data_IF_283381016121
#
_entry.id   IF_283381016121
#
_cell.length_a   1.000
_cell.length_b   1.000
_cell.length_c   1.000
_cell.angle_alpha   90.00
_cell.angle_beta   90.00
_cell.angle_gamma   90.00
#
_symmetry.space_group_name_H-M   'P 1'
#
loop_
_entity.id
_entity.type
_entity.pdbx_description
1 polymer ?
#
# COMPACT_ATOMS: atom_id res chain seq x y z
N UNK A 1 18.22 -13.37 1.73
CA UNK A 1 17.73 -12.99 0.43
C UNK A 1 18.28 -11.72 -0.03
N UNK A 2 17.70 -11.41 -1.44
CA UNK A 2 18.33 -10.05 -1.91
C UNK A 2 17.44 -9.24 -1.83
N UNK A 3 17.43 -7.84 -1.27
CA UNK A 3 16.44 -7.15 -1.58
C UNK A 3 16.90 -6.02 -2.80
N UNK A 4 16.01 -6.33 -3.89
CA UNK A 4 15.96 -5.26 -5.06
C UNK A 4 16.65 -3.93 -4.72
N UNK A 5 17.68 -3.19 -5.84
CA UNK A 5 18.09 -1.80 -5.44
C UNK A 5 17.32 -1.28 -6.45
N UNK A 6 16.90 -0.13 -6.03
CA UNK A 6 16.28 0.44 -6.56
C UNK A 6 16.38 2.02 -7.66
N UNK A 7 16.36 1.72 -8.79
CA UNK A 7 16.46 3.24 -9.16
C UNK A 7 15.48 3.93 -9.08
N UNK A 8 15.95 5.21 -9.03
CA UNK A 8 15.67 6.49 -8.94
C UNK A 8 14.56 6.45 -10.76
N UNK A 9 13.24 6.90 -10.66
CA UNK A 9 12.72 7.23 -11.65
C UNK A 9 13.01 8.98 -12.82
N UNK A 10 13.95 9.70 -11.62
CA UNK A 10 14.49 11.11 -12.47
C UNK A 10 15.62 10.59 -13.69
N UNK A 11 14.42 11.54 -14.31
CA UNK A 11 15.10 11.71 -15.87
C UNK A 11 15.04 13.49 -16.02
N UNK A 12 15.39 14.28 -16.30
CA UNK A 12 15.39 15.72 -16.94
C UNK A 12 14.99 15.65 -18.12
N UNK A 13 15.29 14.82 -19.06
CA UNK A 13 14.88 15.08 -20.24
C UNK A 13 13.48 14.56 -21.22
N UNK A 14 13.61 13.19 -20.06
CA UNK A 14 12.13 13.08 -20.50
C UNK A 14 10.75 13.61 -19.38
N UNK A 15 10.86 14.34 -18.00
CA UNK A 15 10.44 15.01 -17.45
C UNK A 15 9.88 16.16 -18.11
N UNK A 16 11.23 16.79 -18.84
CA UNK A 16 10.84 18.04 -19.32
C UNK A 16 10.09 17.84 -20.82
N UNK A 17 10.45 16.39 -21.22
CA UNK A 17 9.31 16.26 -22.61
C UNK A 17 7.85 16.03 -21.98
N UNK A 18 7.62 15.43 -20.92
CA UNK A 18 6.32 15.10 -20.42
C UNK A 18 5.36 16.42 -20.19
N UNK A 19 6.38 17.34 -19.26
CA UNK A 19 5.77 18.57 -19.16
C UNK A 19 5.06 19.28 -20.28
N UNK A 20 6.09 19.61 -21.22
CA UNK A 20 5.78 19.85 -22.51
C UNK A 20 4.58 19.43 -23.35
N UNK A 21 4.47 18.43 -23.45
CA UNK A 21 3.29 17.65 -24.08
C UNK A 21 2.30 17.77 -23.17
N UNK A 22 2.12 17.90 -21.88
CA UNK A 22 0.97 18.02 -20.65
C UNK A 22 0.63 19.38 -20.80
N UNK A 23 1.48 20.35 -21.56
CA UNK A 23 0.76 21.55 -21.39
C UNK A 23 0.47 22.56 -22.66
N UNK A 24 1.12 21.39 -23.55
CA UNK A 24 0.25 21.55 -25.15
C UNK A 24 -1.50 21.39 -25.62
N UNK A 25 -1.71 20.42 -24.29
CA UNK A 25 -2.98 20.12 -24.39
C UNK A 25 -4.12 21.03 -24.22
N UNK A 26 -5.14 20.92 -25.10
CA UNK A 26 -5.94 22.61 -25.43
C UNK A 26 -6.52 22.42 -24.03
N UNK A 27 -6.28 23.44 -23.08
CA UNK A 27 -6.58 23.13 -21.78
C UNK A 27 -5.93 24.48 -21.29
N UNK A 28 -5.78 25.51 -20.10
CA UNK A 28 -5.04 26.05 -19.67
C UNK A 28 -4.01 25.63 -18.82
N UNK A 29 -2.89 25.80 -18.88
CA UNK A 29 -2.23 25.36 -17.96
C UNK A 29 -2.29 25.05 -16.37
N UNK A 30 -1.79 23.83 -15.91
CA UNK A 30 -2.38 23.14 -14.78
C UNK A 30 -3.73 23.14 -14.27
N UNK A 31 -4.61 22.81 -15.27
CA UNK A 31 -6.14 23.63 -15.17
C UNK A 31 -7.14 21.55 -14.81
N UNK A 32 -5.92 20.88 -15.30
CA UNK A 32 -6.29 19.78 -14.58
C UNK A 32 -5.80 19.14 -13.77
N UNK A 33 -4.64 19.90 -13.29
CA UNK A 33 -4.31 20.01 -11.44
C UNK A 33 -3.79 18.46 -11.24
N UNK A 34 -4.20 17.55 -10.73
CA UNK A 34 -3.28 16.32 -9.51
C UNK A 34 -3.31 15.56 -11.17
N UNK A 35 -4.20 15.20 -12.01
CA UNK A 35 -4.24 14.58 -13.34
C UNK A 35 -2.62 14.96 -13.89
N UNK A 36 -2.54 16.05 -14.15
CA UNK A 36 -1.60 16.27 -14.65
C UNK A 36 0.06 15.87 -14.26
N UNK A 37 0.31 15.39 -12.76
CA UNK A 37 0.99 15.06 -12.10
C UNK A 37 1.03 13.85 -11.98
N UNK A 38 -0.18 13.08 -12.01
CA UNK A 38 0.31 11.74 -12.39
C UNK A 38 0.30 11.03 -13.70
N UNK A 39 -0.13 11.50 -14.43
CA UNK A 39 0.14 11.28 -15.89
C UNK A 39 1.61 11.74 -16.07
N UNK A 40 2.51 12.71 -15.65
CA UNK A 40 3.90 12.78 -15.62
C UNK A 40 4.38 11.68 -14.83
N UNK A 41 4.28 11.64 -13.83
CA UNK A 41 4.75 10.38 -13.02
C UNK A 41 4.63 9.02 -13.45
N UNK A 42 3.38 8.72 -14.17
CA UNK A 42 3.32 7.85 -14.53
C UNK A 42 4.25 7.50 -15.98
N UNK A 43 4.62 8.58 -16.95
CA UNK A 43 5.40 8.70 -17.77
C UNK A 43 6.83 8.26 -17.31
N UNK A 44 7.26 8.88 -15.72
CA UNK A 44 8.86 8.47 -15.94
C UNK A 44 9.06 7.11 -15.37
N UNK A 45 7.61 6.79 -14.52
CA UNK A 45 7.87 4.86 -13.96
C UNK A 45 8.43 4.52 -15.39
N UNK A 46 7.57 4.79 -16.76
CA UNK A 46 7.29 3.74 -17.58
C UNK A 46 8.12 4.16 -18.60
N UNK A 47 9.68 5.50 -18.26
CA UNK A 47 10.50 5.52 -19.25
C UNK A 47 9.60 6.18 -20.73
N UNK A 48 8.38 6.76 -20.79
CA UNK A 48 7.57 6.83 -21.82
C UNK A 48 7.22 8.72 -21.79
N UNK A 49 6.92 8.79 -22.77
CA UNK A 49 6.27 10.24 -23.18
C UNK A 49 4.86 10.02 -23.67
N UNK A 50 4.75 8.79 -23.73
CA UNK A 50 3.15 8.53 -24.13
C UNK A 50 3.04 7.09 -22.77
N UNK A 51 2.60 7.50 -21.83
CA UNK A 51 2.35 6.22 -20.39
C UNK A 51 0.85 6.04 -20.93
N UNK A 52 0.89 4.59 -20.41
CA UNK A 52 -0.20 3.78 -20.91
C UNK A 52 -0.94 2.91 -19.46
N UNK A 53 -1.90 2.43 -19.23
CA UNK A 53 -2.33 1.29 -18.48
C UNK A 53 -2.91 0.10 -18.67
N UNK A 54 -2.31 -0.83 -19.23
CA UNK A 54 -3.11 -2.20 -20.00
C UNK A 54 -3.63 -3.07 -18.92
N UNK A 55 -2.86 -3.28 -18.13
CA UNK A 55 -2.57 -4.72 -17.18
C UNK A 55 -2.90 -4.00 -15.31
N UNK A 56 -4.15 -4.01 -14.78
CA UNK A 56 -3.96 -3.44 -13.34
C UNK A 56 -4.37 -4.94 -12.41
N UNK A 57 -3.83 -5.08 -11.47
CA UNK A 57 -3.70 -6.19 -10.71
C UNK A 57 -3.91 -5.08 -9.20
N UNK A 58 -4.83 -6.02 -8.08
CA UNK A 58 -4.77 -5.86 -6.65
C UNK A 58 -4.42 -6.92 -5.61
N UNK A 59 -3.70 -6.86 -4.83
CA UNK A 59 -3.56 -8.74 -4.29
C UNK A 59 -3.66 -7.35 -3.03
N UNK A 60 -4.53 -8.30 -1.93
CA UNK A 60 -4.94 -8.70 -0.75
C UNK A 60 -4.25 -9.91 -0.07
N UNK A 61 -3.47 -9.27 1.09
CA UNK A 61 -2.50 -10.43 1.48
C UNK A 61 -3.21 -10.48 2.97
N UNK A 62 -3.48 -11.77 3.22
CA UNK A 62 -4.28 -11.78 4.74
C UNK A 62 -3.49 -12.70 5.58
N UNK A 63 -3.15 -11.78 7.15
CA UNK A 63 -2.35 -12.91 8.34
C UNK A 63 -2.93 -12.28 9.62
N UNK A 64 -2.81 -13.45 10.39
CA UNK A 64 -2.82 -13.11 11.81
C UNK A 64 -2.47 -12.65 12.84
N UNK A 65 -2.79 -11.84 13.65
CA UNK A 65 -1.25 -11.12 14.79
C UNK A 65 -1.62 -11.53 15.91
N UNK A 66 -0.26 -12.23 16.59
CA UNK A 66 -0.40 -12.38 18.03
C UNK A 66 -1.14 -11.34 19.09
N UNK A 67 -0.11 -9.93 18.70
CA UNK A 67 -1.08 -9.13 19.46
C UNK A 67 -2.52 -8.96 20.22
N UNK A 68 -3.26 -9.42 19.36
CA UNK A 68 -4.72 -9.26 19.34
C UNK A 68 -5.00 -10.31 20.95
N UNK A 69 -4.23 -11.14 21.66
CA UNK A 69 -4.30 -11.73 22.64
C UNK A 69 -4.16 -10.25 23.93
N UNK A 70 -3.71 -9.06 23.51
CA UNK A 70 -3.51 -8.29 24.40
C UNK A 70 -4.86 -6.89 24.33
N UNK A 71 -6.08 -7.95 23.71
CA UNK A 71 -7.49 -7.18 23.63
C UNK A 71 -7.69 -6.23 22.78
N UNK A 72 -6.88 -6.09 21.94
CA UNK A 72 -6.41 -4.38 20.84
C UNK A 72 -7.73 -4.59 19.61
N UNK A 73 -8.64 -5.28 19.95
CA UNK A 73 -9.79 -5.44 18.74
C UNK A 73 -11.20 -5.06 19.38
N UNK A 74 -12.29 -4.57 18.47
CA UNK A 74 -13.22 -4.74 19.09
C UNK A 74 -13.75 -6.43 18.35
N UNK A 75 -13.40 -7.08 17.39
CA UNK A 75 -13.61 -8.64 16.39
C UNK A 75 -12.74 -9.53 17.02
N UNK A 76 -13.19 -10.49 16.91
CA UNK A 76 -12.89 -11.61 17.44
C UNK A 76 -12.02 -12.11 16.18
N UNK A 77 -10.54 -12.89 16.39
CA UNK A 77 -9.44 -13.22 15.36
C UNK A 77 -9.98 -13.89 14.13
N UNK A 78 -11.67 -14.64 14.28
CA UNK A 78 -11.80 -15.48 13.13
C UNK A 78 -12.31 -14.75 12.22
N UNK A 79 -12.56 -13.22 12.67
CA UNK A 79 -13.05 -12.64 11.58
C UNK A 79 -12.03 -12.53 9.93
N UNK A 80 -10.66 -12.54 10.46
CA UNK A 80 -9.55 -12.74 9.33
C UNK A 80 -9.61 -13.72 8.53
N UNK A 81 -10.11 -15.28 8.63
CA UNK A 81 -10.66 -16.52 7.59
C UNK A 81 -11.60 -16.08 6.96
N UNK A 82 -12.67 -15.71 7.88
CA UNK A 82 -14.21 -15.57 7.52
C UNK A 82 -14.20 -14.13 6.34
N UNK A 83 -13.52 -13.52 6.65
CA UNK A 83 -13.57 -12.42 5.87
C UNK A 83 -12.50 -12.97 4.15
N UNK A 84 -11.30 -13.61 4.35
CA UNK A 84 -10.41 -14.45 3.81
C UNK A 84 -12.06 -15.16 2.45
N UNK A 85 -12.97 -16.32 2.78
CA UNK A 85 -14.07 -16.73 2.74
C UNK A 85 -14.68 -16.14 1.87
N UNK A 86 -14.84 -15.21 2.46
CA UNK A 86 -15.85 -13.95 1.81
C UNK A 86 -14.79 -13.23 0.41
N UNK A 87 -14.25 -13.06 0.29
CA UNK A 87 -13.10 -12.74 -0.61
C UNK A 87 -13.45 -13.48 -1.96
N UNK A 88 -12.91 -14.67 -1.44
CA UNK A 88 -13.49 -15.88 -2.23
C UNK A 88 -14.37 -16.12 -2.94
N UNK A 89 -15.98 -15.87 -2.38
CA UNK A 89 -17.25 -15.75 -2.57
C UNK A 89 -17.76 -14.76 -3.51
N UNK A 90 -16.38 -13.73 -3.29
CA UNK A 90 -16.55 -12.47 -4.01
C UNK A 90 -18.09 -10.96 -3.74
N UNK A 91 -17.40 -11.36 -2.48
CA UNK A 91 -18.82 -10.60 -1.26
C UNK A 91 -18.32 -9.58 -0.58
N UNK A 92 -16.92 -8.57 -0.78
CA UNK A 92 -16.77 -8.22 -0.08
C UNK A 92 -16.81 -6.60 -0.58
N UNK A 93 -16.48 -5.47 -0.27
CA UNK A 93 -16.18 -4.19 -1.54
C UNK A 93 -15.26 -4.41 -2.66
N UNK A 94 -13.66 -4.78 -1.88
CA UNK A 94 -12.79 -4.81 -2.89
C UNK A 94 -13.29 -6.14 -3.66
N UNK A 95 -13.68 -6.63 -3.88
CA UNK A 95 -14.29 -7.88 -4.96
C UNK A 95 -15.35 -6.96 -6.07
N UNK A 96 -15.98 -6.22 -5.44
CA UNK A 96 -16.90 -4.88 -6.16
C UNK A 96 -16.68 -4.00 -7.15
N UNK A 97 -15.26 -3.41 -6.43
CA UNK A 97 -14.36 -2.35 -6.75
C UNK A 97 -13.78 -2.66 -7.66
N UNK A 98 -12.91 -4.20 -7.76
CA UNK A 98 -11.95 -4.82 -8.80
C UNK A 98 -13.04 -4.99 -10.43
N UNK A 99 -13.95 -5.86 -9.67
CA UNK A 99 -15.01 -6.09 -11.18
C UNK A 99 -15.05 -4.79 -12.03
N UNK A 100 -15.53 -3.79 -10.94
CA UNK A 100 -16.00 -2.88 -11.75
C UNK A 100 -15.16 -2.09 -12.35
N UNK A 101 -13.98 -2.24 -12.31
CA UNK A 101 -12.62 -1.41 -12.83
C UNK A 101 -11.58 -2.91 -13.71
N UNK A 102 -12.56 -3.40 -14.06
CA UNK A 102 -11.68 -4.94 -15.01
C UNK A 102 -10.26 -5.20 -14.15
N UNK A 103 -10.17 -4.73 -13.46
CA UNK A 103 -8.70 -5.01 -12.35
C UNK A 103 -8.78 -6.34 -11.75
N UNK A 104 -7.89 -7.18 -12.14
CA UNK A 104 -7.54 -8.46 -11.70
C UNK A 104 -7.15 -8.36 -9.99
N UNK A 105 -8.08 -9.15 -9.47
CA UNK A 105 -7.52 -9.26 -7.53
C UNK A 105 -7.46 -10.51 -7.54
N UNK A 106 -6.04 -10.93 -6.44
CA UNK A 106 -5.26 -11.38 -6.15
C UNK A 106 -5.50 -11.45 -4.25
N UNK A 107 -5.90 -13.09 -3.73
CA UNK A 107 -6.25 -13.00 -2.52
C UNK A 107 -5.11 -14.14 -1.94
N UNK A 108 -3.98 -13.30 -0.81
CA UNK A 108 -2.73 -13.77 -0.58
C UNK A 108 -3.39 -14.94 0.75
N UNK A 109 -2.77 -16.21 1.25
CA UNK A 109 -3.46 -16.12 2.67
C UNK A 109 -1.41 -16.29 2.81
N UNK A 110 -0.99 -15.17 3.74
CA UNK A 110 -0.02 -14.83 3.54
C UNK A 110 0.66 -15.65 5.53
N UNK A 111 -0.49 -15.98 6.46
CA UNK A 111 0.11 -16.32 7.72
C UNK A 111 -1.32 -16.30 8.09
N UNK A 112 -2.88 -16.59 7.84
CA UNK A 112 -4.04 -16.63 8.72
C UNK A 112 -4.05 -17.79 9.63
N UNK A 113 -4.46 -17.57 10.96
CA UNK A 113 -4.44 -18.88 12.27
C UNK A 113 -6.01 -19.74 11.24
N UNK A 114 -5.95 -20.38 9.86
CA UNK A 114 -6.85 -21.22 9.32
C UNK A 114 -6.65 -21.89 8.46
N UNK A 115 -6.96 -23.29 8.47
CA UNK A 115 -6.23 -24.32 7.10
C UNK A 115 -7.67 -24.20 6.29
N UNK A 116 -7.49 -23.23 5.15
CA UNK A 116 -8.32 -23.24 3.89
C UNK A 116 -8.86 -24.37 3.55
N UNK A 117 -7.84 -25.65 3.46
CA UNK A 117 -7.19 -26.58 2.82
C UNK A 117 -7.00 -26.13 1.42
N UNK A 118 -7.41 -26.76 0.13
CA UNK A 118 -6.81 -27.06 -1.00
C UNK A 118 -8.18 -25.66 -1.66
N UNK A 119 -7.82 -24.14 -1.76
CA UNK A 119 -8.55 -23.43 -2.68
C UNK A 119 -7.75 -23.05 -3.85
N UNK A 120 -8.42 -22.86 -5.13
CA UNK A 120 -7.70 -22.57 -6.10
C UNK A 120 -7.80 -20.91 -6.00
N UNK A 121 -8.61 -20.52 -6.05
CA UNK A 121 -8.72 -18.83 -5.56
C UNK A 121 -7.99 -18.17 -4.59
N UNK A 122 -7.13 -19.21 -3.89
CA UNK A 122 -6.14 -18.62 -2.90
C UNK A 122 -5.32 -18.48 -2.98
N UNK A 123 -4.05 -18.00 -3.38
CA UNK A 123 -2.54 -17.82 -3.44
C UNK A 123 -2.06 -18.50 -2.09
N UNK A 124 -1.83 -19.54 -1.81
CA UNK A 124 -1.02 -20.15 -0.87
C UNK A 124 0.46 -19.88 -0.55
N UNK A 125 0.56 -18.76 0.73
CA UNK A 125 2.00 -18.15 1.02
C UNK A 125 1.96 -18.52 2.46
N UNK A 126 1.28 -19.16 3.31
CA UNK A 126 1.19 -18.96 4.62
C UNK A 126 2.67 -19.20 5.10
N UNK A 127 3.34 -18.31 6.23
CA UNK A 127 4.23 -18.08 6.78
C UNK A 127 4.19 -18.82 8.12
N UNK A 128 2.76 -19.14 8.19
CA UNK A 128 2.78 -19.60 9.78
C UNK A 128 1.20 -19.45 10.32
N UNK A 129 0.53 -20.16 11.21
CA UNK A 129 -1.20 -19.63 11.78
C UNK A 129 -0.62 -18.21 12.58
N UNK A 130 -0.98 -17.27 12.06
CA UNK A 130 -0.21 -16.10 12.58
C UNK A 130 0.95 -15.61 13.16
N UNK A 131 0.67 -14.30 13.58
CA UNK A 131 2.27 -14.06 13.71
C UNK A 131 2.80 -14.28 15.14
N UNK A 132 3.44 -14.09 16.05
CA UNK A 132 3.65 -13.86 17.53
C UNK A 132 3.44 -12.56 18.08
N UNK A 133 2.91 -12.75 19.59
CA UNK A 133 2.88 -11.23 20.27
C UNK A 133 4.08 -10.34 20.36
N UNK A 134 3.76 -9.49 20.14
CA UNK A 134 5.40 -8.75 19.82
C UNK A 134 5.24 -7.65 21.17
N UNK A 135 4.15 -7.91 21.93
CA UNK A 135 4.33 -6.93 23.14
C UNK A 135 5.07 -7.85 24.63
N UNK A 136 5.37 -9.15 23.82
CA UNK A 136 5.91 -10.38 25.07
C UNK A 136 7.26 -10.33 24.05
N UNK A 137 7.61 -10.99 22.34
CA UNK A 137 8.52 -11.61 22.10
C UNK A 137 8.43 -11.21 20.01
N UNK A 138 9.99 -11.10 19.19
CA UNK A 138 9.56 -10.24 18.19
C UNK A 138 8.07 -11.17 17.27
N UNK A 139 7.39 -10.54 16.39
CA UNK A 139 6.83 -11.22 15.85
C UNK A 139 6.86 -12.44 15.00
N UNK A 140 7.82 -12.24 14.45
CA UNK A 140 8.53 -13.72 13.60
C UNK A 140 9.89 -13.77 14.09
N UNK A 141 10.45 -14.91 13.49
CA UNK A 141 11.77 -14.97 12.99
C UNK A 141 12.07 -14.53 11.93
N UNK A 142 13.88 -14.44 11.92
CA UNK A 142 14.65 -13.76 10.60
C UNK A 142 14.23 -14.72 9.24
N UNK A 143 14.13 -15.68 9.98
CA UNK A 143 13.76 -17.01 8.42
C UNK A 143 12.29 -16.77 7.82
N UNK A 144 11.41 -16.46 9.26
CA UNK A 144 9.94 -16.12 8.58
C UNK A 144 9.67 -14.76 7.83
N UNK A 145 10.25 -13.51 8.85
CA UNK A 145 10.55 -12.28 7.72
C UNK A 145 11.42 -12.39 6.34
N UNK A 146 12.36 -13.24 6.60
CA UNK A 146 12.81 -13.39 5.12
C UNK A 146 11.92 -13.88 3.90
N UNK A 147 11.14 -14.89 4.16
CA UNK A 147 10.64 -16.08 3.69
C UNK A 147 9.45 -14.93 3.32
N UNK A 148 8.52 -14.35 3.84
CA UNK A 148 7.34 -13.54 3.87
C UNK A 148 7.78 -12.73 2.59
N UNK A 149 8.95 -11.49 2.74
CA UNK A 149 9.51 -10.80 1.58
C UNK A 149 9.81 -11.66 0.56
N UNK A 150 10.50 -12.62 0.61
CA UNK A 150 10.51 -13.65 -1.00
C UNK A 150 9.02 -14.14 -1.42
N UNK A 151 8.40 -14.52 -0.77
CA UNK A 151 7.09 -14.73 -0.81
C UNK A 151 6.47 -14.17 -1.80
N UNK A 152 6.34 -12.35 -1.19
CA UNK A 152 5.47 -11.33 -2.07
C UNK A 152 6.64 -11.05 -3.12
N UNK A 153 7.75 -11.07 -3.22
CA UNK A 153 8.70 -10.09 -4.31
C UNK A 153 8.31 -11.87 -5.44
N UNK A 154 8.27 -13.21 -5.09
CA UNK A 154 7.99 -14.19 -6.23
C UNK A 154 6.90 -13.79 -6.36
N UNK A 155 5.48 -13.70 -6.05
CA UNK A 155 4.44 -13.23 -6.16
C UNK A 155 4.12 -12.13 -7.46
N UNK A 156 4.66 -10.93 -7.05
CA UNK A 156 4.88 -9.86 -8.30
C UNK A 156 6.02 -10.40 -9.48
N UNK A 157 6.62 -11.13 -9.15
CA UNK A 157 7.88 -11.23 -10.52
C UNK A 157 7.01 -12.07 -11.32
N UNK A 158 5.92 -12.99 -11.06
CA UNK A 158 5.08 -13.67 -11.84
C UNK A 158 3.84 -13.19 -12.49
N UNK A 159 3.89 -11.52 -11.94
CA UNK A 159 2.71 -10.70 -12.52
C UNK A 159 2.49 -9.83 -13.40
N UNK A 160 2.40 -9.56 -14.37
CA UNK A 160 3.12 -9.01 -15.70
C UNK A 160 2.12 -7.86 -15.92
N UNK A 161 2.55 -7.05 -14.93
CA UNK A 161 1.30 -5.81 -14.83
C UNK A 161 1.76 -4.48 -15.20
N UNK A 162 1.10 -3.34 -15.22
CA UNK A 162 1.70 -1.85 -14.97
C UNK A 162 1.31 -1.31 -13.80
N UNK A 163 0.62 -1.21 -13.52
CA UNK A 163 -0.23 -0.82 -12.12
C UNK A 163 -0.51 -1.94 -11.27
N UNK A 164 -0.04 -2.21 -10.41
CA UNK A 164 -0.32 -2.62 -9.19
C UNK A 164 -0.92 -2.28 -7.45
N UNK A 165 -1.99 -2.63 -6.92
CA UNK A 165 -2.56 -2.40 -5.97
C UNK A 165 -2.67 -2.83 -4.75
N UNK A 166 -2.35 -2.40 -3.31
CA UNK A 166 -2.10 -3.34 -2.20
C UNK A 166 -3.19 -3.23 -1.20
N UNK A 167 -3.81 -4.41 -1.11
CA UNK A 167 -4.66 -4.63 -0.02
C UNK A 167 -3.77 -5.87 0.75
N UNK A 168 -4.66 -5.53 2.57
CA UNK A 168 -4.60 -6.58 3.57
C UNK A 168 -5.69 -6.98 4.33
N UNK A 169 -5.83 -7.88 4.83
CA UNK A 169 -6.85 -8.31 5.72
C UNK A 169 -6.27 -9.04 7.05
N UNK A 170 -6.32 -8.65 8.65
CA UNK A 170 -5.97 -8.92 9.82
C UNK A 170 -6.54 -8.43 10.52
N UNK A 171 -7.18 -9.46 11.55
CA UNK A 171 -7.31 -8.61 12.86
C UNK A 171 -6.38 -8.57 13.81
N UNK A 172 -6.42 -7.10 14.30
CA UNK A 172 -4.88 -6.58 15.39
C UNK A 172 -4.06 -5.76 14.13
N UNK A 173 -4.18 -5.41 13.11
CA UNK A 173 -3.00 -5.16 12.26
C UNK A 173 -3.12 -3.57 12.39
N UNK A 174 -3.78 -3.28 12.69
CA UNK A 174 -3.71 -1.77 12.75
C UNK A 174 -3.13 -1.61 13.77
N UNK A 175 -2.72 -2.10 14.80
CA UNK A 175 -1.95 -1.99 16.25
C UNK A 175 -0.05 -2.32 15.65
N UNK A 176 -0.45 -3.50 14.46
CA UNK A 176 1.40 -3.42 14.26
C UNK A 176 1.31 -2.46 13.68
N UNK A 177 0.79 -1.71 11.94
CA UNK A 177 0.98 -0.50 11.38
C UNK A 177 1.55 0.54 12.66
N UNK A 178 0.25 0.82 13.58
CA UNK A 178 1.21 1.69 14.59
C UNK A 178 1.85 1.74 15.11
N UNK A 179 2.42 0.45 15.72
CA UNK A 179 4.08 0.18 15.97
C UNK A 179 5.17 0.51 15.23
N UNK A 180 4.79 0.01 14.18
CA UNK A 180 5.84 0.66 12.97
C UNK A 180 5.57 1.94 12.46
N UNK A 181 4.77 2.78 12.58
CA UNK A 181 4.48 3.85 12.30
C UNK A 181 5.39 5.00 13.28
N UNK A 182 5.23 4.58 14.65
CA UNK A 182 5.94 4.92 15.91
C UNK A 182 7.58 4.84 15.51
N UNK A 183 7.86 2.92 15.60
CA UNK A 183 9.42 2.99 15.66
C UNK A 183 10.03 3.26 13.98
N UNK A 184 9.55 3.78 13.09
CA UNK A 184 10.10 4.04 11.55
C UNK A 184 9.75 6.08 11.72
N UNK A 185 9.20 6.40 12.27
CA UNK A 185 8.83 7.95 12.19
C UNK A 185 9.51 8.82 13.46
N UNK A 186 9.41 8.11 14.53
CA UNK A 186 9.60 8.70 16.08
C UNK A 186 8.26 9.83 16.41
N UNK A 187 7.43 9.38 15.44
CA UNK A 187 6.02 10.13 15.81
C UNK A 187 5.36 9.44 17.73
N UNK A 188 4.95 10.43 18.25
CA UNK A 188 4.66 9.80 19.59
C UNK A 188 3.49 8.61 19.34
N UNK A 189 3.62 7.66 19.88
CA UNK A 189 2.33 6.07 19.96
C UNK A 189 0.94 7.02 20.12
N UNK A 190 0.66 7.72 20.81
CA UNK A 190 -0.68 8.61 21.15
C UNK A 190 -1.32 9.18 19.70
N UNK A 191 0.14 9.59 18.64
CA UNK A 191 -1.02 10.13 17.21
C UNK A 191 -0.42 9.17 16.08
N UNK A 192 0.06 8.27 16.93
CA UNK A 192 -0.26 7.03 15.21
C UNK A 192 -1.51 5.95 15.79
N UNK A 193 -2.19 5.81 17.12
CA UNK A 193 -3.25 4.84 17.41
C UNK A 193 -4.47 5.57 16.69
N UNK A 194 -5.45 4.82 16.18
CA UNK A 194 -6.53 5.36 15.86
C UNK A 194 -8.00 4.32 16.03
N UNK A 195 -9.08 4.61 16.39
CA UNK A 195 -10.18 3.27 16.58
C UNK A 195 -9.97 2.24 16.32
N UNK A 196 -9.28 2.15 14.75
CA UNK A 196 -9.16 0.62 13.85
C UNK A 196 -10.60 0.50 13.22
N UNK A 197 -10.98 -0.85 13.85
CA UNK A 197 -12.61 -1.28 13.62
C UNK A 197 -13.49 -0.96 14.76
N UNK A 198 -13.49 0.03 15.11
CA UNK A 198 -14.19 0.89 15.81
C UNK A 198 -13.98 0.92 17.57
N UNK A 199 -13.09 1.08 18.10
CA UNK A 199 -12.66 0.50 19.49
C UNK A 199 -13.49 2.11 20.45
N UNK A 200 -13.93 1.87 21.07
CA UNK A 200 -14.41 2.96 22.33
C UNK A 200 -12.40 4.53 22.76
N UNK A 201 -12.83 5.05 23.25
CA UNK A 201 -11.36 5.60 24.15
C UNK A 201 -10.61 4.71 24.91
N UNK A 202 -11.23 4.24 25.62
CA UNK A 202 -10.71 2.99 26.35
C UNK A 202 -9.51 2.33 25.55
N UNK A 203 -10.20 1.58 24.68
CA UNK A 203 -9.79 0.29 23.66
C UNK A 203 -8.85 1.34 22.81
N UNK A 204 -8.78 2.72 22.67
CA UNK A 204 -7.39 3.30 22.05
C UNK A 204 -6.62 3.50 23.03
N UNK A 205 -6.75 4.04 24.29
CA UNK A 205 -5.57 4.05 25.30
C UNK A 205 -4.99 2.77 25.17
N UNK A 206 -5.46 1.77 25.69
CA UNK A 206 -5.06 0.38 26.09
C UNK A 206 -4.60 0.28 24.81
N UNK A 207 -4.62 0.20 23.36
CA UNK A 207 -3.68 -0.20 22.18
C UNK A 207 -2.49 0.64 22.28
N UNK A 208 -2.91 2.04 22.70
CA UNK A 208 -1.45 2.90 23.26
C UNK A 208 -0.61 2.40 23.67
N UNK A 209 -0.73 1.97 25.15
CA UNK A 209 -0.05 1.35 26.29
C UNK A 209 0.85 0.10 25.85
N UNK A 210 0.07 -0.74 25.24
CA UNK A 210 0.24 -1.82 24.69
C UNK A 210 1.24 -1.84 23.24
N UNK A 211 1.19 -0.51 22.83
CA UNK A 211 2.62 -0.39 21.78
C UNK A 211 3.97 -0.01 22.33
N UNK A 212 3.73 1.44 23.49
CA UNK A 212 4.44 1.62 24.02
C UNK A 212 5.58 0.92 24.96
N UNK A 213 4.81 0.24 26.04
CA UNK A 213 5.39 -1.20 26.47
C UNK A 213 6.12 -1.91 25.43
N UNK A 214 5.29 -2.37 24.10
CA UNK A 214 6.19 -3.16 23.57
C UNK A 214 7.59 -2.55 22.67
N UNK A 215 7.27 -1.40 22.24
CA UNK A 215 8.36 -0.59 22.19
C UNK A 215 9.61 -0.31 23.01
N UNK A 216 9.27 0.31 24.21
CA UNK A 216 10.06 -0.14 25.17
C UNK A 216 11.00 -1.11 25.27
N UNK A 217 9.92 -2.59 25.69
CA UNK A 217 10.56 -3.50 26.10
C UNK A 217 11.87 -4.07 24.63
N UNK A 218 11.59 -3.71 23.17
CA UNK A 218 12.49 -4.08 22.27
C UNK A 218 13.25 -2.70 21.98
N UNK A 219 13.48 -1.52 22.83
CA UNK A 219 14.01 -0.30 22.75
C UNK A 219 15.41 -0.21 21.78
N UNK A 220 16.46 -1.40 21.47
CA UNK A 220 17.14 -1.14 21.05
C UNK A 220 16.96 -1.50 19.22
N UNK A 221 15.71 -2.00 18.85
CA UNK A 221 15.99 -2.29 17.81
C UNK A 221 15.47 -0.78 16.43
N UNK A 222 16.33 -0.93 16.16
CA UNK A 222 16.89 0.50 15.14
C UNK A 222 16.36 -0.06 13.45
N UNK A 223 17.23 -1.46 12.91
CA UNK A 223 17.38 -0.97 11.81
C UNK A 223 16.18 -1.59 11.09
N UNK A 224 15.91 -1.25 9.95
CA UNK A 224 14.10 -1.46 9.06
C UNK A 224 13.78 -2.65 9.36
N UNK A 225 14.72 -3.87 9.05
CA UNK A 225 13.99 -5.46 8.52
C UNK A 225 14.16 -6.03 10.29
N UNK A 226 14.92 -5.27 11.06
CA UNK A 226 14.82 -6.01 12.50
C UNK A 226 13.24 -5.48 12.82
N UNK A 227 12.98 -4.18 12.79
CA UNK A 227 11.42 -3.36 13.11
C UNK A 227 10.75 -4.28 12.47
N UNK A 228 10.68 -4.68 11.38
CA UNK A 228 9.90 -4.95 10.61
C UNK A 228 9.79 -6.57 10.86
N UNK A 229 10.59 -7.75 11.39
CA UNK A 229 10.69 -8.68 12.00
C UNK A 229 9.95 -8.71 13.81
N UNK A 230 10.32 -7.42 14.14
CA UNK A 230 9.77 -7.43 15.82
C UNK A 230 8.26 -6.74 15.71
N UNK A 231 7.98 -5.96 14.84
CA UNK A 231 6.75 -5.11 15.06
C UNK A 231 5.35 -5.75 14.13
N UNK A 232 5.71 -6.11 12.85
CA UNK A 232 4.79 -6.37 11.55
C UNK A 232 4.34 -7.69 11.44
N UNK A 233 3.74 -7.68 10.72
CA UNK A 233 2.71 -9.10 10.46
C UNK A 233 3.45 -9.57 8.83
N UNK A 234 2.80 -10.76 8.91
CA UNK A 234 3.36 -11.76 7.63
C UNK A 234 2.86 -10.70 6.49
N UNK A 235 1.73 -10.55 6.64
CA UNK A 235 0.53 -9.88 5.32
C UNK A 235 1.84 -8.39 5.16
N UNK A 236 1.93 -7.72 6.30
CA UNK A 236 2.96 -6.61 5.83
C UNK A 236 4.06 -6.72 5.29
N UNK A 237 4.63 -7.97 5.88
CA UNK A 237 6.45 -8.35 5.32
C UNK A 237 6.05 -8.73 4.19
N UNK A 238 5.47 -9.74 3.62
CA UNK A 238 4.11 -9.40 2.14
C UNK A 238 4.33 -8.80 1.52
N UNK A 239 3.72 -7.74 1.27
CA UNK A 239 3.48 -6.23 1.04
C UNK A 239 4.83 -5.74 0.73
N UNK A 240 6.34 -5.55 1.78
CA UNK A 240 7.40 -4.90 1.93
C UNK A 240 7.78 -5.83 0.38
N UNK A 241 7.96 -7.00 0.00
CA UNK A 241 8.76 -7.59 -0.24
C UNK A 241 7.76 -7.52 -2.22
N UNK A 242 6.62 -7.65 -2.12
CA UNK A 242 5.48 -7.25 -3.49
C UNK A 242 5.64 -5.46 -3.55
N UNK A 243 5.79 -4.99 -3.31
CA UNK A 243 6.20 -3.41 -3.18
C UNK A 243 7.46 -3.18 -3.81
N UNK A 244 8.74 -3.78 -3.22
CA UNK A 244 10.12 -3.41 -3.87
C UNK A 244 10.18 -4.88 -5.32
N UNK A 245 9.24 -5.77 -5.62
CA UNK A 245 9.63 -6.19 -6.87
C UNK A 245 9.57 -5.48 -7.48
N UNK A 246 7.75 -4.91 -7.49
CA UNK A 246 6.97 -4.14 -8.57
C UNK A 246 7.64 -2.74 -8.81
N UNK A 247 8.22 -2.09 -7.72
CA UNK A 247 9.36 -0.91 -8.25
C UNK A 247 10.70 -1.04 -9.03
N UNK A 248 10.50 -2.66 -8.87
CA UNK A 248 12.15 -2.81 -9.83
C UNK A 248 11.28 -3.50 -11.28
N UNK A 249 10.29 -3.63 -11.31
CA UNK A 249 9.84 -3.85 -12.24
C UNK A 249 8.95 -2.81 -13.07
N UNK A 250 9.63 -1.48 -12.52
CA UNK A 250 8.56 -0.55 -13.09
C UNK A 250 7.01 -0.45 -13.22
N UNK A 251 6.47 -1.21 -11.59
CA UNK A 251 5.28 -0.92 -12.00
C UNK A 251 4.56 0.62 -11.09
N UNK A 252 3.57 0.87 -11.50
CA UNK A 252 3.14 2.17 -10.52
C UNK A 252 2.63 1.28 -9.21
N UNK A 253 2.84 2.05 -8.30
CA UNK A 253 2.25 1.37 -6.94
C UNK A 253 1.25 2.30 -6.52
N UNK A 254 -0.07 1.71 -5.94
CA UNK A 254 -1.27 2.24 -5.59
C UNK A 254 -1.30 1.91 -4.48
N UNK A 255 -0.41 3.06 -3.36
CA UNK A 255 -0.80 2.62 -2.14
C UNK A 255 -2.04 3.11 -1.11
N UNK A 256 -2.88 1.94 -0.20
CA UNK A 256 -4.26 2.40 -0.07
C UNK A 256 -4.17 2.94 1.22
N UNK A 257 -4.56 2.80 2.48
CA UNK A 257 -4.64 2.94 4.02
C UNK A 257 -3.43 2.77 4.52
N UNK A 258 -4.08 3.12 6.00
CA UNK A 258 -2.52 3.03 6.87
C UNK A 258 -1.93 1.55 7.06
N UNK A 259 -2.42 0.33 6.58
CA UNK A 259 -1.94 -0.57 7.06
C UNK A 259 -0.28 -0.47 5.79
N UNK A 260 -1.70 -0.65 4.53
CA UNK A 260 -0.43 -0.84 3.25
C UNK A 260 0.67 0.52 3.84
N UNK A 261 0.28 1.57 3.91
CA UNK A 261 1.30 2.65 4.08
C UNK A 261 2.58 2.60 5.34
N UNK A 262 2.33 1.52 6.02
CA UNK A 262 2.89 1.48 7.19
C UNK A 262 4.27 0.07 6.17
N UNK A 263 3.26 -0.82 5.64
CA UNK A 263 4.68 -1.41 4.82
C UNK A 263 5.22 -0.70 3.76
N UNK A 264 4.96 0.23 3.25
CA UNK A 264 5.78 1.23 2.38
C UNK A 264 6.54 1.98 3.88
N UNK A 265 6.24 2.55 4.44
CA UNK A 265 7.66 3.05 5.49
C UNK A 265 8.75 2.31 5.18
N UNK A 266 8.57 0.68 5.72
CA UNK A 266 9.36 -0.17 6.05
C UNK A 266 10.36 -0.62 4.68
N UNK A 267 9.38 -0.38 3.44
CA UNK A 267 10.22 -0.58 2.05
C UNK A 267 10.87 0.82 1.72
N UNK A 268 10.48 2.00 1.98
CA UNK A 268 11.55 3.12 1.93
C UNK A 268 12.77 3.51 3.10
N UNK A 269 12.29 3.32 3.98
CA UNK A 269 13.41 2.90 5.02
C UNK A 269 14.96 2.13 3.99
N UNK A 270 14.32 0.98 3.77
CA UNK A 270 14.93 0.18 3.10
C UNK A 270 15.62 0.70 1.31
N UNK A 271 14.98 1.14 0.81
CA UNK A 271 14.74 1.72 -0.85
C UNK A 271 14.56 2.62 -0.60
N UNK A 272 14.70 3.99 -0.72
CA UNK A 272 14.15 5.51 -0.49
C UNK A 272 13.59 5.84 -1.99
N UNK A 273 14.41 5.34 -3.32
CA UNK A 273 13.85 5.04 -4.18
C UNK A 273 12.03 4.88 -4.63
N UNK A 274 11.84 4.04 -3.96
CA UNK A 274 10.60 3.17 -4.18
C UNK A 274 9.27 4.36 -3.71
N UNK A 275 9.73 5.27 -3.41
CA UNK A 275 8.53 6.17 -3.50
C UNK A 275 8.11 7.25 -4.84
N UNK A 276 9.08 7.29 -5.26
CA UNK A 276 9.22 7.04 -6.98
C UNK A 276 8.16 7.12 -7.64
N UNK A 277 8.00 5.51 -7.62
CA UNK A 277 6.94 4.67 -7.85
C UNK A 277 5.56 4.44 -7.53
N UNK A 278 5.06 5.75 -6.42
CA UNK A 278 4.18 5.57 -5.54
C UNK A 278 3.30 6.24 -5.91
N UNK A 279 1.59 5.98 -6.31
CA UNK A 279 0.63 6.57 -6.54
C UNK A 279 -0.25 6.25 -4.65
N UNK A 280 -0.05 7.50 -3.86
CA UNK A 280 -0.95 7.73 -3.01
C UNK A 280 -3.01 7.90 -3.20
N UNK A 281 -3.35 6.57 -2.81
CA UNK A 281 -4.83 6.29 -3.46
C UNK A 281 -5.70 7.73 -2.41
N UNK A 282 -5.68 7.38 -1.23
CA UNK A 282 -6.12 8.26 -0.28
C UNK A 282 -5.87 8.41 0.55
N UNK A 283 -6.44 9.63 1.89
CA UNK A 283 -5.95 9.39 3.05
C UNK A 283 -7.32 9.10 3.76
N UNK A 284 -6.59 7.88 4.22
CA UNK A 284 -7.80 7.35 5.35
C UNK A 284 -8.41 7.93 6.67
N UNK A 285 -9.48 7.60 7.23
CA UNK A 285 -9.89 8.39 8.39
C UNK A 285 -9.25 7.30 9.98
N UNK A 286 -8.25 6.90 9.43
CA UNK A 286 -7.59 6.49 10.44
C UNK A 286 -6.41 7.89 11.04
N UNK A 287 -6.34 7.79 12.17
CA UNK A 287 -5.69 8.54 12.88
C UNK A 287 -4.18 9.21 12.36
N UNK A 288 -3.83 8.10 12.43
CA UNK A 288 -2.38 8.31 11.71
C UNK A 288 -1.77 8.13 10.38
N UNK A 289 -3.07 7.89 9.78
CA UNK A 289 -2.54 7.88 8.32
C UNK A 289 -2.37 9.17 7.66
N UNK A 290 -3.07 10.36 7.76
CA UNK A 290 -2.31 12.01 7.25
C UNK A 290 -0.98 11.87 7.91
N UNK A 291 -0.24 11.73 9.15
CA UNK A 291 0.94 11.82 9.79
C UNK A 291 1.92 11.04 8.80
N UNK A 292 1.30 9.99 8.37
CA UNK A 292 2.34 8.74 7.56
C UNK A 292 2.54 9.15 6.12
N UNK A 293 1.25 10.04 5.49
CA UNK A 293 1.56 10.92 4.39
C UNK A 293 2.04 12.01 4.67
N UNK A 294 2.14 13.04 5.08
CA UNK A 294 2.88 14.14 6.15
C UNK A 294 4.26 13.75 5.78
N UNK A 295 5.14 12.72 6.39
CA UNK A 295 6.65 11.57 6.63
C UNK A 295 7.06 11.79 5.55
N UNK A 296 6.11 10.72 4.69
CA UNK A 296 6.38 10.15 3.18
C UNK A 296 6.45 11.39 1.86
N UNK A 297 5.65 12.87 2.49
CA UNK A 297 5.43 13.50 1.49
C UNK A 297 4.72 13.43 0.51
N UNK A 298 3.94 12.24 0.90
CA UNK A 298 2.87 11.28 -0.15
C UNK A 298 1.52 12.36 -0.43
N UNK A 299 1.10 12.65 -1.37
CA UNK A 299 -0.14 13.50 -1.76
C UNK A 299 -1.59 12.31 -2.71
N UNK A 300 -2.03 12.18 -1.44
CA UNK A 300 -3.61 11.25 -1.98
C UNK A 300 -4.14 12.25 -2.70
N UNK A 301 -4.88 11.17 -3.59
CA UNK A 301 -5.59 11.78 -4.74
C UNK A 301 -6.82 11.57 -4.15
N UNK A 302 -7.86 11.08 -3.17
CA UNK A 302 -9.09 10.92 -2.39
C UNK A 302 -9.27 11.23 -0.60
N UNK A 303 -10.02 12.35 -0.50
CA UNK A 303 -10.36 12.22 0.86
C UNK A 303 -11.72 11.63 1.18
N UNK A 304 -12.33 10.47 1.39
CA UNK A 304 -13.46 9.91 1.35
C UNK A 304 -13.40 8.95 2.60
N UNK A 305 -13.04 9.67 3.88
CA UNK A 305 -13.10 9.56 4.86
C UNK A 305 -13.73 7.77 4.87
N UNK A 306 -12.74 7.03 4.13
CA UNK A 306 -12.45 5.40 3.99
C UNK A 306 -11.50 4.87 5.36
N UNK A 307 -11.97 3.70 6.00
CA UNK A 307 -11.01 3.00 6.28
C UNK A 307 -11.64 2.14 6.99
N UNK A 308 -11.77 1.02 5.56
CA UNK A 308 -12.13 -0.39 5.20
C UNK A 308 -10.65 -1.07 5.00
N UNK A 309 -9.65 -0.93 4.84
CA UNK A 309 -8.99 -1.61 3.91
C UNK A 309 -8.73 -2.27 2.58
N UNK A 310 -8.37 -2.90 2.80
CA UNK A 310 -8.66 -4.65 2.09
C UNK A 310 -8.27 -3.94 0.38
N UNK A 311 -7.18 -2.70 0.08
CA UNK A 311 -7.09 -2.27 -0.96
C UNK A 311 -8.30 -1.60 -2.13
N UNK A 312 -9.09 -1.05 -1.38
CA UNK A 312 -10.09 -0.41 -1.76
C UNK A 312 -10.30 0.60 -1.95
N UNK A 313 -9.54 1.46 -1.54
CA UNK A 313 -8.88 3.10 -2.21
C UNK A 313 -7.90 2.48 -3.06
N UNK A 314 -7.20 2.16 -3.24
CA UNK A 314 -6.58 1.29 -4.57
C UNK A 314 -7.66 1.20 -5.28
N UNK A 315 -8.39 0.19 -5.69
CA UNK A 315 -9.68 0.33 -6.86
C UNK A 315 -10.21 1.29 -7.08
N UNK A 316 -10.86 2.26 -6.29
CA UNK A 316 -11.35 3.40 -6.21
C UNK A 316 -10.67 4.45 -6.92
N UNK A 317 -9.17 4.57 -6.79
CA UNK A 317 -7.99 5.38 -7.69
C UNK A 317 -8.06 5.07 -8.95
N UNK A 318 -7.67 3.66 -9.30
CA UNK A 318 -7.87 3.01 -10.70
C UNK A 318 -8.46 4.03 -11.65
N UNK A 319 -9.52 4.77 -11.63
CA UNK A 319 -10.16 5.12 -12.67
C UNK A 319 -9.27 6.76 -13.14
N UNK A 320 -8.85 7.22 -11.71
CA UNK A 320 -7.94 8.24 -12.39
C UNK A 320 -6.99 8.48 -12.56
N UNK A 321 -6.39 7.03 -12.55
CA UNK A 321 -5.21 6.90 -13.11
C UNK A 321 -5.17 6.68 -14.77
N UNK A 322 -6.53 6.11 -15.01
CA UNK A 322 -6.84 6.29 -16.45
C UNK A 322 -7.19 7.66 -17.09
N UNK A 323 -7.76 8.18 -16.13
CA UNK A 323 -7.92 9.71 -16.59
C UNK A 323 -6.61 10.27 -16.84
N UNK A 324 -5.46 10.39 -16.33
CA UNK A 324 -4.70 10.55 -16.13
C UNK A 324 -4.00 10.12 -17.24
N UNK A 325 -3.70 9.33 -17.72
CA UNK A 325 -2.68 8.46 -19.01
C UNK A 325 -3.62 9.19 -19.72
N UNK A 326 -4.78 9.20 -20.10
CA UNK A 326 -5.88 8.91 -21.30
C UNK A 326 -5.97 10.87 -21.93
N UNK A 327 -6.17 11.67 -20.68
CA UNK A 327 -5.79 12.89 -21.02
C UNK A 327 -4.76 13.21 -21.95
N UNK A 328 -3.52 12.91 -21.40
CA UNK A 328 -2.10 13.10 -22.30
C UNK A 328 -2.43 12.23 -23.82
N UNK A 329 -2.75 10.78 -23.48
CA UNK A 329 -3.04 10.17 -25.16
C UNK A 329 -4.15 11.05 -26.15
N UNK A 330 -5.27 11.11 -25.40
CA UNK A 330 -6.48 11.28 -26.59
C UNK A 330 -6.56 13.02 -26.86
N UNK A 331 -6.44 13.80 -25.77
CA UNK A 331 -6.48 15.58 -25.57
C UNK A 331 -6.13 15.75 -26.97
N UNK A 332 -6.47 16.56 -27.67
CA UNK A 332 -5.97 17.60 -28.88
C UNK A 332 -4.74 18.25 -28.17
N UNK A 333 -3.98 18.72 -29.20
CA UNK A 333 -2.94 20.18 -28.67
C UNK A 333 -3.18 20.96 -29.29
N UNK A 334 -2.92 22.63 -28.77
CA UNK A 334 -3.34 23.66 -29.52
C UNK A 334 -2.71 24.01 -30.79
N UNK A 335 -1.92 23.36 -31.28
CA UNK A 335 -1.11 22.86 -32.84
C UNK A 335 -2.87 22.15 -33.58
N UNK A 336 -3.12 21.33 -33.24
CA UNK A 336 -4.08 20.81 -33.83
C UNK A 336 -4.99 21.07 -33.93
N UNK A 337 -5.85 21.62 -32.93
CA UNK A 337 -7.12 22.31 -32.63
C UNK A 337 -7.52 23.29 -32.96
N UNK A 338 -6.44 24.01 -34.01
CA UNK A 338 -6.32 25.67 -34.23
C UNK A 338 -6.99 26.51 -33.23
N UNK A 339 -6.88 26.29 -31.69
CA UNK A 339 -7.08 27.04 -30.50
C UNK A 339 -5.96 28.15 -30.81
N UNK A 340 -6.39 29.06 -30.34
CA UNK A 340 -5.47 30.41 -29.97
C UNK A 340 -4.71 30.27 -29.04
N UNK A 341 -3.44 30.46 -29.06
CA UNK A 341 -2.72 30.35 -27.78
C UNK A 341 -3.12 32.30 -26.94
N UNK A 342 -2.70 31.92 -25.94
CA UNK A 342 -2.62 33.20 -24.54
C UNK A 342 -1.72 34.23 -25.87
N UNK A 343 -2.09 35.42 -25.92
CA UNK A 343 -1.26 36.45 -26.09
C UNK A 343 -0.38 36.72 -24.77
N UNK A 344 0.96 36.62 -24.99
CA UNK A 344 2.14 37.25 -24.42
C UNK A 344 1.92 38.29 -23.47
#
# INVERSE_FOLDING_TARGET
>A
MLIPQLSSTQDAALSSALQSLIDDKTKPQGSLGVLEFIAHRIGLIQQTSSPRIDRAAIVVFAADHGVVAENISAYPQSVTWQMVENFLQQGAAINVFARQNDCALHIVDAGVNHDFGKRVELLDRKIGPGTRNFAKEPAMTAEQCQQAIQHGMDLVAAMPVDVIGFGEMGIGNTTTAAALMHKITGIPAAECVGAGTGLAAEGIRHKQQVIEQAVARHAGIEAPMDILLTFGGFEIAMMVGAMLKAAEQRCVLLIDGFIVTSALLVAAKLQPSILDYCVFSHCSDEHGHRRMLDYLKGRPLMQLDLRLGEGTGSALALPLLHAAVNFLAQMATFSSAQVSEKST
#
